data_IF_306433221139
#
_entry.id   IF_306433221139
#
_cell.length_a   1.000
_cell.length_b   1.000
_cell.length_c   1.000
_cell.angle_alpha   90.00
_cell.angle_beta   90.00
_cell.angle_gamma   90.00
#
_symmetry.space_group_name_H-M   'P 1'
#
loop_
_entity.id
_entity.type
_entity.pdbx_description
1 polymer ?
#
# COMPACT_ATOMS: atom_id res chain seq x y z
N UNK A 1 8.22 -18.64 12.25
CA UNK A 1 8.26 -17.84 11.29
C UNK A 1 6.81 -16.99 12.14
N UNK A 2 7.43 -15.74 12.00
CA UNK A 2 6.16 -14.65 13.23
C UNK A 2 4.82 -14.99 12.84
N UNK A 3 3.92 -14.82 13.20
CA UNK A 3 2.43 -14.87 13.47
C UNK A 3 2.17 -13.60 12.69
N UNK A 4 1.31 -13.38 11.52
CA UNK A 4 1.13 -11.88 11.39
C UNK A 4 -0.05 -11.39 12.18
N UNK A 5 -0.01 -10.09 12.53
CA UNK A 5 -0.65 -8.93 13.16
C UNK A 5 -2.58 -9.14 12.61
N UNK A 6 -3.30 -9.25 13.95
CA UNK A 6 -4.75 -9.11 13.75
C UNK A 6 -4.71 -7.85 12.46
N UNK A 7 -4.41 -6.86 12.79
CA UNK A 7 -4.59 -5.57 12.18
C UNK A 7 -4.05 -6.00 10.41
N UNK A 8 -3.00 -7.32 10.08
CA UNK A 8 -2.29 -7.08 9.04
C UNK A 8 -3.55 -8.12 8.40
N UNK A 9 -4.67 -9.29 8.83
CA UNK A 9 -5.50 -9.78 8.81
C UNK A 9 -6.55 -9.25 8.14
N UNK A 10 -7.05 -8.36 9.21
CA UNK A 10 -8.01 -7.04 8.96
C UNK A 10 -8.66 -6.44 7.77
N UNK A 11 -6.68 -5.85 6.87
CA UNK A 11 -6.62 -4.57 6.21
C UNK A 11 -6.15 -5.83 4.93
N UNK A 12 -5.73 -6.97 4.81
CA UNK A 12 -5.69 -7.96 3.95
C UNK A 12 -6.99 -8.31 3.28
N UNK A 13 -7.70 -8.74 4.45
CA UNK A 13 -9.10 -9.50 4.06
C UNK A 13 -10.17 -7.72 3.07
N UNK A 14 -10.41 -6.93 3.49
CA UNK A 14 -10.77 -5.75 3.16
C UNK A 14 -10.22 -5.47 2.24
N UNK A 15 -8.78 -5.45 1.69
CA UNK A 15 -8.29 -5.38 -0.29
C UNK A 15 -9.19 -6.86 -0.98
N UNK A 16 -9.86 -7.44 -0.19
CA UNK A 16 -10.22 -8.64 -0.66
C UNK A 16 -11.45 -8.05 -1.64
N UNK A 17 -12.19 -7.06 -0.78
CA UNK A 17 -13.53 -6.70 -1.14
C UNK A 17 -13.24 -5.71 -1.94
N UNK A 18 -12.52 -5.26 -2.23
CA UNK A 18 -12.47 -3.98 -2.93
C UNK A 18 -12.52 -4.15 -4.87
N UNK A 19 -12.56 -5.62 -4.73
CA UNK A 19 -12.81 -6.20 -5.83
C UNK A 19 -13.22 -7.22 -6.73
N UNK A 20 -13.99 -7.20 -6.87
CA UNK A 20 -15.47 -7.79 -7.15
C UNK A 20 -14.98 -9.17 -7.62
N UNK A 21 -14.19 -9.59 -8.50
CA UNK A 21 -13.91 -11.09 -8.78
C UNK A 21 -13.10 -11.91 -7.63
N UNK A 22 -12.58 -11.22 -6.43
CA UNK A 22 -11.67 -11.71 -4.83
C UNK A 22 -12.84 -11.50 -3.93
N UNK A 23 -13.88 -11.13 -3.89
CA UNK A 23 -14.90 -10.75 -2.85
C UNK A 23 -15.55 -11.96 -2.70
N UNK A 24 -15.51 -12.47 -3.49
CA UNK A 24 -16.14 -13.99 -3.41
C UNK A 24 -16.12 -15.25 -3.52
N UNK A 25 -14.25 -14.96 -3.17
CA UNK A 25 -13.21 -15.94 -2.91
C UNK A 25 -13.43 -16.81 -1.45
N UNK A 26 -13.22 -18.34 -1.35
CA UNK A 26 -13.48 -18.46 -0.04
C UNK A 26 -12.50 -18.10 1.00
N UNK A 27 -12.74 -17.61 2.15
CA UNK A 27 -12.21 -17.00 3.11
C UNK A 27 -10.59 -18.08 3.33
N UNK A 28 -10.97 -19.22 2.99
CA UNK A 28 -9.51 -19.95 3.61
C UNK A 28 -8.71 -19.85 2.45
N UNK A 29 -9.08 -19.48 1.25
CA UNK A 29 -8.14 -18.85 0.18
C UNK A 29 -7.80 -17.67 0.25
N UNK A 30 -8.81 -16.58 0.66
CA UNK A 30 -8.23 -15.60 1.00
C UNK A 30 -6.95 -15.34 2.42
N UNK A 31 -7.35 -16.16 2.73
CA UNK A 31 -6.43 -16.19 4.16
C UNK A 31 -4.66 -17.16 3.28
N UNK A 32 -4.78 -17.83 3.02
CA UNK A 32 -3.33 -18.14 2.54
C UNK A 32 -2.58 -17.45 1.73
N UNK A 33 -3.61 -16.58 1.21
CA UNK A 33 -2.86 -15.47 -0.32
C UNK A 33 -2.78 -14.35 1.01
N UNK A 34 -2.96 -14.00 1.73
CA UNK A 34 -2.55 -12.72 2.55
C UNK A 34 -1.64 -13.48 3.65
N UNK A 35 -1.35 -14.38 3.88
CA UNK A 35 -0.34 -15.17 4.56
C UNK A 35 1.18 -14.84 3.54
N UNK A 36 1.00 -15.65 2.45
CA UNK A 36 2.14 -16.04 1.71
C UNK A 36 2.17 -14.02 0.65
N UNK A 37 1.39 -13.49 0.70
CA UNK A 37 1.99 -11.79 0.08
C UNK A 37 2.70 -11.33 1.34
N UNK A 38 2.25 -11.65 3.01
CA UNK A 38 2.44 -10.77 3.96
C UNK A 38 4.17 -11.54 4.24
N UNK A 39 4.30 -12.60 4.22
CA UNK A 39 5.64 -13.45 3.75
C UNK A 39 6.84 -12.67 2.43
N UNK A 40 5.50 -12.86 1.29
CA UNK A 40 6.58 -12.27 0.80
C UNK A 40 7.42 -10.74 0.64
N UNK A 41 6.35 -10.03 0.80
CA UNK A 41 6.58 -8.66 1.12
C UNK A 41 7.59 -8.29 1.90
N UNK A 42 7.23 -9.14 3.51
CA UNK A 42 8.68 -8.76 4.46
C UNK A 42 9.76 -9.75 3.90
N UNK A 43 9.73 -10.80 3.32
CA UNK A 43 11.04 -11.11 2.55
C UNK A 43 12.03 -10.29 1.63
N UNK A 44 10.83 -9.25 0.46
CA UNK A 44 11.99 -8.47 -0.07
C UNK A 44 11.96 -7.55 0.64
N UNK A 45 11.49 -6.90 1.60
CA UNK A 45 12.16 -5.54 2.41
C UNK A 45 13.52 -6.25 2.80
N UNK A 46 13.32 -6.90 3.67
CA UNK A 46 15.04 -7.51 3.96
C UNK A 46 16.07 -7.31 3.01
N UNK A 47 15.68 -8.52 1.49
CA UNK A 47 16.63 -8.56 0.98
C UNK A 47 17.00 -6.79 0.26
N UNK A 48 16.19 -5.87 0.37
CA UNK A 48 15.99 -4.38 -0.34
C UNK A 48 17.09 -3.82 0.80
N UNK A 49 16.87 -4.01 2.72
CA UNK A 49 17.62 -3.05 3.61
C UNK A 49 19.04 -3.84 3.05
N UNK A 50 19.54 -4.93 2.85
CA UNK A 50 20.75 -5.63 3.02
C UNK A 50 21.46 -5.43 1.19
N UNK A 51 20.82 -4.84 0.51
CA UNK A 51 21.46 -3.98 -0.33
C UNK A 51 21.52 -2.38 -0.51
N UNK A 52 20.64 -1.89 0.21
CA UNK A 52 20.48 -0.43 0.07
C UNK A 52 20.66 0.09 1.72
N UNK A 53 21.79 0.28 1.57
CA UNK A 53 22.38 1.05 3.03
C UNK A 53 22.09 2.32 3.13
N UNK A 54 20.81 2.59 2.85
CA UNK A 54 19.71 3.71 3.54
C UNK A 54 18.95 4.14 4.62
N UNK A 55 18.90 5.12 4.81
CA UNK A 55 17.65 5.43 6.45
C UNK A 55 16.13 5.40 5.90
N UNK A 56 15.97 4.94 4.26
CA UNK A 56 14.40 5.41 4.33
C UNK A 56 14.22 5.05 2.50
N UNK A 57 12.78 4.70 2.73
CA UNK A 57 12.28 4.73 1.02
C UNK A 57 12.68 5.84 -0.30
N UNK A 58 12.46 6.88 0.84
CA UNK A 58 13.53 8.16 -0.14
C UNK A 58 14.59 8.29 -1.19
N UNK A 59 15.14 7.49 -0.25
CA UNK A 59 16.63 7.51 -0.24
C UNK A 59 17.05 6.64 -1.34
N UNK A 60 16.21 5.21 -1.13
CA UNK A 60 16.15 4.15 -2.25
C UNK A 60 15.93 4.71 -3.50
N UNK A 61 14.82 5.31 -3.68
CA UNK A 61 14.25 5.73 -4.94
C UNK A 61 14.97 6.94 -5.77
N UNK A 62 16.05 8.04 -5.24
CA UNK A 62 16.51 8.42 -5.26
C UNK A 62 18.17 7.73 -5.74
N UNK A 63 18.53 6.99 -5.16
CA UNK A 63 19.75 6.00 -5.67
C UNK A 63 19.05 5.85 -7.07
N UNK A 64 18.12 4.63 -7.10
CA UNK A 64 17.24 4.16 -8.25
C UNK A 64 17.35 5.43 -9.41
N UNK A 65 17.70 6.53 -9.47
CA UNK A 65 16.90 7.49 -10.23
C UNK A 65 15.65 8.36 -10.52
N UNK A 66 14.89 7.80 -9.73
CA UNK A 66 13.53 8.21 -9.54
C UNK A 66 13.55 9.62 -8.84
N UNK A 67 12.54 10.32 -9.99
CA UNK A 67 12.36 11.63 -9.79
C UNK A 67 10.50 11.93 -9.10
N UNK A 68 10.57 12.36 -7.74
CA UNK A 68 9.55 12.77 -6.89
C UNK A 68 9.55 13.93 -6.79
N UNK A 69 8.23 14.20 -7.74
CA UNK A 69 7.62 15.20 -7.72
C UNK A 69 5.96 15.58 -7.00
N UNK A 70 6.16 16.95 -6.35
CA UNK A 70 4.43 16.81 -5.52
C UNK A 70 3.99 17.40 -6.72
N UNK A 71 2.48 17.12 -6.29
CA UNK A 71 1.32 17.86 -7.01
C UNK A 71 0.34 17.81 -5.95
N UNK A 72 -0.40 19.73 -6.10
CA UNK A 72 -0.93 19.75 -5.49
C UNK A 72 -2.67 19.92 -6.41
N UNK A 73 -2.67 19.32 -7.57
CA UNK A 73 -4.07 19.44 -8.21
C UNK A 73 -4.96 19.15 -7.56
N UNK A 74 -5.89 19.76 -7.50
CA UNK A 74 -7.44 19.32 -7.22
C UNK A 74 -7.75 18.30 -8.23
N UNK A 75 -7.71 16.87 -8.43
CA UNK A 75 -8.47 16.33 -9.15
C UNK A 75 -9.84 15.81 -8.27
N UNK A 76 -10.81 16.51 -8.39
CA UNK A 76 -12.40 16.69 -7.56
C UNK A 76 -12.35 15.74 -6.71
N UNK A 77 -13.76 15.88 -6.23
CA UNK A 77 -14.61 14.60 -5.54
C UNK A 77 -14.80 13.14 -5.92
N UNK A 78 -13.59 12.40 -6.12
CA UNK A 78 -13.52 11.17 -6.64
C UNK A 78 -14.04 10.42 -4.68
N UNK A 79 -14.53 9.69 -5.82
CA UNK A 79 -14.82 7.89 -4.49
C UNK A 79 -13.65 8.06 -3.90
N UNK A 80 -12.24 8.24 -4.61
CA UNK A 80 -11.23 7.84 -4.16
C UNK A 80 -9.98 8.19 -4.34
N UNK A 81 -9.27 8.26 -3.46
CA UNK A 81 -8.29 8.97 -3.10
C UNK A 81 -6.69 8.43 -3.52
N UNK A 82 -6.27 8.56 -4.78
CA UNK A 82 -4.76 8.26 -4.85
C UNK A 82 -3.69 9.25 -4.20
N UNK A 83 -2.51 8.44 -2.91
CA UNK A 83 -1.84 8.84 -2.76
C UNK A 83 -0.37 9.59 -3.14
N UNK A 84 -0.13 8.75 -3.71
CA UNK A 84 0.74 8.70 -5.42
C UNK A 84 0.56 7.99 -6.52
N UNK A 85 1.15 8.44 -7.41
CA UNK A 85 0.90 7.78 -9.01
C UNK A 85 2.59 7.13 -9.70
N UNK A 86 2.60 5.94 -9.47
CA UNK A 86 4.17 5.61 -10.26
C UNK A 86 3.98 5.60 -11.45
N UNK A 87 4.86 6.62 -12.35
CA UNK A 87 4.72 6.47 -13.94
C UNK A 87 5.96 5.76 -14.21
N UNK A 88 6.27 4.27 -14.62
CA UNK A 88 7.62 3.34 -15.12
C UNK A 88 8.16 4.14 -16.13
N UNK A 89 7.68 4.40 -17.32
CA UNK A 89 8.44 5.40 -18.39
C UNK A 89 9.21 6.29 -18.26
N UNK A 90 8.88 7.11 -17.19
CA UNK A 90 9.62 8.15 -16.67
C UNK A 90 10.30 7.98 -15.53
N UNK A 91 10.24 6.94 -14.84
CA UNK A 91 10.93 7.07 -13.32
C UNK A 91 10.59 7.91 -12.97
N UNK A 92 9.00 8.54 -12.49
CA UNK A 92 8.63 9.56 -11.76
C UNK A 92 7.46 8.76 -10.94
N UNK A 93 7.65 9.33 -9.71
CA UNK A 93 6.39 9.47 -8.52
C UNK A 93 6.06 11.02 -8.68
N UNK A 94 4.47 10.75 -8.85
CA UNK A 94 3.53 11.88 -8.71
C UNK A 94 3.27 11.89 -7.06
N UNK A 95 4.05 12.76 -5.78
CA UNK A 95 2.49 12.77 -4.94
C UNK A 95 1.55 12.92 -4.35
N UNK A 96 1.03 12.95 -3.77
CA UNK A 96 -0.86 14.39 -3.89
C UNK A 96 -0.04 14.81 -2.74
N UNK A 97 0.19 16.26 -2.61
CA UNK A 97 0.81 17.27 -1.54
C UNK A 97 -0.16 17.20 -0.87
N UNK A 98 -2.06 17.25 -1.12
CA UNK A 98 -2.41 17.62 -0.13
C UNK A 98 -3.25 16.17 0.78
N UNK A 99 -3.29 15.10 -0.18
CA UNK A 99 -3.25 14.15 1.27
C UNK A 99 -1.54 13.94 1.71
N UNK A 100 -0.80 14.29 1.65
CA UNK A 100 0.53 14.63 2.51
C UNK A 100 0.28 15.67 3.76
N UNK A 101 -0.28 16.91 3.17
CA UNK A 101 -0.57 17.96 4.03
C UNK A 101 -2.04 17.71 4.93
N UNK A 102 -2.59 16.25 4.49
CA UNK A 102 -4.05 16.38 5.43
C UNK A 102 -3.48 15.37 6.41
N UNK A 103 -2.59 14.17 6.53
CA UNK A 103 -2.38 13.19 7.09
C UNK A 103 -0.92 14.01 7.86
N UNK A 104 -0.21 15.39 7.39
CA UNK A 104 0.79 16.00 8.45
C UNK A 104 0.05 16.73 9.30
N UNK A 105 -1.50 16.94 9.59
CA UNK A 105 -1.99 17.38 10.20
C UNK A 105 -2.37 15.81 11.73
N UNK A 106 -2.08 15.10 11.58
CA UNK A 106 -2.77 13.62 12.46
C UNK A 106 -1.37 12.82 12.43
N UNK A 107 -0.69 13.41 11.46
CA UNK A 107 0.72 12.01 11.89
C UNK A 107 1.86 13.05 11.64
N UNK A 108 3.57 12.36 11.91
CA UNK A 108 4.04 12.39 11.78
C UNK A 108 4.40 12.82 9.66
N UNK A 109 4.36 14.08 9.32
CA UNK A 109 4.00 14.07 7.95
C UNK A 109 5.91 13.51 7.13
N UNK A 110 6.48 13.43 7.61
CA UNK A 110 7.73 13.50 7.15
C UNK A 110 7.58 11.30 7.04
N UNK A 111 6.85 10.63 7.66
CA UNK A 111 6.85 9.12 8.16
C UNK A 111 5.71 8.48 7.37
N UNK A 112 4.59 9.57 7.16
CA UNK A 112 3.70 9.63 6.17
C UNK A 112 4.10 9.71 4.70
N UNK A 113 4.83 10.46 4.41
CA UNK A 113 5.73 10.48 3.19
C UNK A 113 6.36 9.39 2.78
N UNK A 114 7.56 8.84 4.21
CA UNK A 114 8.01 7.59 4.18
C UNK A 114 7.57 6.09 3.45
N UNK A 115 6.44 6.26 4.50
CA UNK A 115 5.18 5.36 3.82
C UNK A 115 4.78 5.41 2.69
N UNK A 116 4.09 6.07 2.01
CA UNK A 116 3.37 6.39 0.86
C UNK A 116 4.69 6.37 -0.52
N UNK A 117 5.70 6.37 -0.22
CA UNK A 117 6.96 6.16 -1.18
C UNK A 117 7.26 4.96 -0.98
N UNK A 118 7.52 4.33 0.17
CA UNK A 118 7.84 2.98 0.27
C UNK A 118 6.73 2.18 -0.20
N UNK A 119 5.68 2.52 -0.73
CA UNK A 119 4.32 1.36 -1.33
C UNK A 119 5.00 1.32 -2.57
N UNK A 120 5.20 2.98 -2.88
CA UNK A 120 5.41 3.08 -4.76
C UNK A 120 7.26 2.09 -5.01
N UNK A 121 7.91 2.32 -4.23
CA UNK A 121 9.09 1.95 -4.10
C UNK A 121 9.17 0.40 -4.32
N UNK A 122 7.97 -0.13 -3.72
CA UNK A 122 7.16 -2.15 -3.75
C UNK A 122 7.26 -2.36 -5.39
N UNK A 123 6.44 -1.25 -6.07
CA UNK A 123 5.66 -1.26 -7.48
C UNK A 123 7.03 -1.02 -8.33
N UNK A 124 8.17 0.04 -7.78
CA UNK A 124 8.73 -0.04 -8.79
C UNK A 124 9.69 -1.25 -8.90
N UNK A 125 10.06 -2.04 -7.74
CA UNK A 125 10.67 -3.48 -7.89
C UNK A 125 9.78 -4.38 -8.82
N UNK A 126 8.63 -4.26 -8.88
CA UNK A 126 7.85 -5.30 -9.72
C UNK A 126 7.98 -5.32 -11.28
N UNK A 127 8.13 -3.28 -11.40
CA UNK A 127 7.84 -3.52 -12.58
C UNK A 127 9.60 -3.52 -13.55
N UNK A 128 10.43 -3.06 -12.34
CA UNK A 128 11.83 -3.44 -12.95
C UNK A 128 12.73 -4.34 -12.64
N UNK A 129 12.27 -5.50 -11.61
CA UNK A 129 13.12 -6.44 -11.36
C UNK A 129 12.28 -7.75 -10.82
N UNK A 130 11.60 -7.94 -10.25
CA UNK A 130 10.65 -9.29 -9.53
C UNK A 130 9.59 -9.05 -10.86
N UNK A 131 9.45 -8.60 -11.59
CA UNK A 131 7.78 -8.86 -12.14
C UNK A 131 6.64 -8.37 -11.29
N UNK A 132 5.25 -8.71 -11.98
CA UNK A 132 3.93 -8.41 -10.96
C UNK A 132 3.87 -9.54 -9.94
N UNK A 133 3.99 -9.24 -8.66
CA UNK A 133 3.71 -10.26 -7.55
C UNK A 133 2.08 -10.94 -7.71
N UNK A 134 1.43 -9.87 -8.20
CA UNK A 134 0.01 -11.15 -8.42
C UNK A 134 -0.47 -11.63 -9.44
N UNK A 135 1.24 -11.96 -10.41
CA UNK A 135 1.02 -13.46 -10.98
C UNK A 135 1.36 -14.26 -10.51
N UNK A 136 2.13 -14.61 -9.35
CA UNK A 136 2.73 -15.36 -8.25
C UNK A 136 1.66 -16.19 -7.92
N UNK A 137 0.50 -15.25 -8.19
CA UNK A 137 -1.11 -15.24 -7.20
C UNK A 137 -2.09 -15.54 -7.90
N UNK A 138 -1.87 -16.54 -8.64
CA UNK A 138 -2.85 -17.06 -9.89
C UNK A 138 -4.23 -18.13 -9.21
N UNK A 139 -5.15 -17.92 -9.03
CA UNK A 139 -6.28 -18.70 -8.30
C UNK A 139 -7.38 -18.48 -9.38
N UNK A 140 -8.10 -20.17 -9.51
CA UNK A 140 -9.69 -20.23 -10.02
C UNK A 140 -10.51 -19.35 -9.00
N UNK A 141 -11.25 -18.38 -9.88
CA UNK A 141 -12.10 -17.75 -9.47
C UNK A 141 -13.64 -18.05 -10.47
N UNK A 142 -14.86 -17.39 -10.08
CA UNK A 142 -15.89 -17.05 -10.47
C UNK A 142 -16.46 -16.58 -10.90
N UNK A 143 -16.51 -16.01 -12.36
CA UNK A 143 -17.00 -14.76 -13.31
C UNK A 143 -18.34 -14.55 -12.60
N UNK A 144 -19.30 -13.57 -12.23
CA UNK A 144 -20.64 -14.00 -12.32
C UNK A 144 -21.29 -14.63 -11.23
N UNK A 145 -20.43 -15.71 -10.84
CA UNK A 145 -20.84 -17.13 -9.70
C UNK A 145 -20.73 -18.21 -10.40
N UNK A 146 -20.34 -18.51 -11.88
CA UNK A 146 -21.09 -18.96 -12.53
C UNK A 146 -19.53 -19.66 -13.52
N UNK A 147 -19.33 -18.35 -14.42
CA UNK A 147 -17.73 -19.12 -15.39
C UNK A 147 -16.48 -18.87 -14.01
N UNK A 148 -15.64 -20.45 -14.43
CA UNK A 148 -14.39 -20.47 -13.92
C UNK A 148 -13.36 -19.88 -14.57
N UNK A 149 -12.77 -18.46 -14.43
CA UNK A 149 -11.58 -18.45 -14.88
C UNK A 149 -10.33 -18.07 -13.91
N UNK A 150 -8.74 -18.02 -14.40
CA UNK A 150 -7.48 -17.79 -14.06
C UNK A 150 -7.90 -16.80 -14.03
N UNK A 151 -7.05 -15.87 -12.74
CA UNK A 151 -7.15 -14.43 -12.68
C UNK A 151 -5.97 -14.15 -11.57
N UNK A 152 -5.13 -13.41 -12.04
CA UNK A 152 -3.98 -12.73 -11.23
C UNK A 152 -5.16 -12.09 -9.93
N UNK A 153 -4.55 -12.05 -8.32
CA UNK A 153 -4.86 -11.99 -7.48
C UNK A 153 -4.64 -10.54 -7.19
N UNK A 154 -4.89 -9.56 -7.39
CA UNK A 154 -4.62 -7.82 -7.53
C UNK A 154 -4.32 -7.62 -5.86
N UNK A 155 -5.07 -8.05 -5.01
CA UNK A 155 -5.08 -7.84 -3.57
C UNK A 155 -3.40 -8.29 -3.05
N UNK A 156 -3.37 -9.37 -3.47
CA UNK A 156 -2.15 -10.20 -3.05
C UNK A 156 -0.62 -8.89 -3.19
N UNK A 157 -1.04 -8.15 -4.08
CA UNK A 157 0.46 -7.22 -4.61
C UNK A 157 -0.02 -6.13 -3.86
N UNK A 158 -1.18 -5.71 -3.37
CA UNK A 158 -1.15 -4.47 -2.56
C UNK A 158 -0.49 -5.10 -0.83
N UNK A 159 -1.39 -6.46 -0.64
CA UNK A 159 -0.99 -7.00 0.93
C UNK A 159 0.61 -6.75 0.71
N UNK A 160 1.33 -7.63 0.11
CA UNK A 160 2.72 -7.62 0.38
C UNK A 160 3.39 -5.78 -0.12
N UNK A 161 3.02 -5.06 -0.42
CA UNK A 161 3.69 -3.83 -0.63
C UNK A 161 3.34 -3.65 0.70
N UNK A 162 2.32 -3.46 1.43
CA UNK A 162 2.39 -2.83 2.62
C UNK A 162 3.18 -3.69 3.92
N UNK A 163 2.74 -5.16 3.73
CA UNK A 163 4.35 -5.92 4.90
C UNK A 163 5.49 -5.66 4.16
N UNK A 164 5.73 -5.51 2.97
CA UNK A 164 6.95 -4.39 2.70
C UNK A 164 7.61 -3.18 3.45
N UNK A 165 7.07 -2.07 3.46
CA UNK A 165 6.41 -0.69 3.68
C UNK A 165 6.94 -0.91 5.56
N UNK A 166 6.20 -2.12 6.26
CA UNK A 166 6.14 -2.34 7.47
C UNK A 166 7.41 -2.74 7.87
N UNK A 167 7.64 -3.76 7.06
CA UNK A 167 9.29 -4.54 7.26
C UNK A 167 10.49 -3.57 7.10
N UNK A 168 10.26 -2.49 5.95
CA UNK A 168 11.16 -1.79 5.55
C UNK A 168 11.84 -0.72 6.28
N UNK A 169 10.34 0.14 7.04
CA UNK A 169 10.56 1.10 7.54
C UNK A 169 10.86 0.96 9.15
N UNK A 170 10.03 -0.88 9.59
CA UNK A 170 10.20 -0.94 10.75
C UNK A 170 9.32 -0.35 11.68
N UNK A 171 8.15 -0.22 10.91
CA UNK A 171 6.71 0.17 11.67
C UNK A 171 6.01 -0.85 12.54
N UNK A 172 5.75 -0.06 13.93
CA UNK A 172 4.46 -0.72 14.87
C UNK A 172 3.11 -0.86 14.26
N UNK A 173 3.08 -0.56 12.76
CA UNK A 173 1.51 -0.12 12.59
C UNK A 173 1.26 -0.33 11.29
N UNK A 174 -0.09 -1.49 10.62
CA UNK A 174 0.19 -1.74 9.42
C UNK A 174 0.29 -0.03 8.86
N UNK A 175 0.90 -0.09 7.62
CA UNK A 175 1.10 0.86 6.66
C UNK A 175 -0.31 1.81 6.06
N UNK A 176 -1.20 0.25 5.46
CA UNK A 176 -2.88 1.25 5.44
C UNK A 176 -3.95 1.97 6.35
N UNK A 177 -2.77 2.02 7.43
CA UNK A 177 -3.99 2.68 8.35
C UNK A 177 -3.78 3.90 8.35
N UNK A 178 -2.81 4.58 7.25
CA UNK A 178 -2.89 6.09 6.23
C UNK A 178 -3.75 6.44 6.56
N UNK A 179 -4.66 5.32 5.18
CA UNK A 179 -6.23 5.31 4.35
C UNK A 179 -6.87 5.68 5.64
N UNK A 180 -6.70 5.47 7.04
CA UNK A 180 -8.39 5.33 7.75
C UNK A 180 -8.11 6.89 8.10
N UNK A 181 -6.67 7.72 8.83
CA UNK A 181 -6.50 8.67 8.92
C UNK A 181 -6.85 9.37 8.24
N UNK A 182 -6.80 9.68 6.63
CA UNK A 182 -6.57 10.46 5.99
C UNK A 182 -8.16 10.54 6.01
N UNK A 183 -9.16 9.61 6.04
CA UNK A 183 -10.61 9.76 5.92
C UNK A 183 -11.37 10.21 7.36
N UNK A 184 -11.10 9.82 8.41
CA UNK A 184 -11.02 10.57 9.47
C UNK A 184 -11.59 11.98 9.27
N UNK A 185 -12.67 12.42 9.86
CA UNK A 185 -13.32 13.76 10.64
C UNK A 185 -12.68 14.14 11.24
N UNK A 186 -11.82 15.84 11.06
CA UNK A 186 -11.66 16.44 12.01
C UNK A 186 -12.54 16.55 13.39
N UNK A 187 -12.03 16.01 14.42
CA UNK A 187 -13.27 17.10 15.27
C UNK A 187 -12.89 17.91 15.54
N UNK A 188 -14.17 18.55 15.10
CA UNK A 188 -14.16 19.69 14.93
C UNK A 188 -14.10 20.07 16.59
N UNK A 189 -13.18 20.61 17.61
CA UNK A 189 -12.79 21.50 18.58
C UNK A 189 -13.85 22.72 18.31
N UNK A 190 -15.20 22.47 18.86
CA UNK A 190 -16.52 23.35 19.52
C UNK A 190 -15.76 23.64 20.66
N UNK A 191 -14.52 24.15 21.07
CA UNK A 191 -14.54 25.32 22.25
C UNK A 191 -15.24 26.10 21.48
N UNK A 192 -16.54 26.38 22.04
CA UNK A 192 -17.09 27.86 22.02
C UNK A 192 -17.99 27.82 23.25
N UNK A 193 -17.70 28.50 24.33
CA UNK A 193 -18.34 28.99 24.87
C UNK A 193 -19.52 29.51 24.93
N UNK A 194 -20.56 29.08 25.73
CA UNK A 194 -21.83 29.98 26.11
C UNK A 194 -22.27 29.96 27.12
N UNK A 195 -21.53 31.55 27.46
CA UNK A 195 -22.07 32.43 28.44
C UNK A 195 -23.36 32.55 28.39
#
# INVERSE_FOLDING_TARGET
MAKLSQEAWEFGMLLFDQFIYTSRMEEAQKKEIIQEADELGAKRAEEIRGIYKTGGAEGILKQLGVVIIRENERRGQERFVRFAEFYPKNKKICLNGAVLDRLGKKMDKKLAREIILCHELYHYFEVFSWGKTSRCFRRKVRLFGKIPVTREILPAAEIAANAFCRTLLRLEFEPQMIEQLYWEKERMENGGDAE
#
